data_IF_668391588802
#
_entry.id   IF_668391588802
#
_cell.length_a   1.000
_cell.length_b   1.000
_cell.length_c   1.000
_cell.angle_alpha   90.00
_cell.angle_beta   90.00
_cell.angle_gamma   90.00
#
_symmetry.space_group_name_H-M   'P 1'
#
loop_
_entity.id
_entity.type
_entity.pdbx_description
1 polymer ?
#
# COMPACT_ATOMS: atom_id res chain seq x y z
N UNK A 1 -0.01 -1.24 -16.84
CA UNK A 1 -0.53 -1.08 -15.15
C UNK A 1 -1.30 0.45 -15.01
N UNK A 2 -1.93 0.75 -16.20
CA UNK A 2 -2.76 1.90 -15.79
C UNK A 2 -4.05 2.19 -15.20
N UNK A 3 -4.37 3.03 -14.62
CA UNK A 3 -5.58 2.85 -13.44
C UNK A 3 -6.86 3.02 -14.33
N UNK A 4 -6.80 3.23 -15.61
CA UNK A 4 -8.12 3.08 -16.40
C UNK A 4 -9.25 2.41 -15.86
N UNK A 5 -10.36 2.93 -16.07
CA UNK A 5 -11.59 2.48 -15.14
C UNK A 5 -11.34 2.62 -13.36
N UNK A 6 -10.36 2.34 -12.97
CA UNK A 6 -10.28 2.40 -11.46
C UNK A 6 -9.69 3.95 -10.89
N UNK A 7 -10.37 5.09 -11.54
CA UNK A 7 -10.04 5.96 -11.19
C UNK A 7 -10.54 6.47 -9.37
N UNK A 8 -11.33 6.17 -9.38
CA UNK A 8 -11.80 6.47 -8.10
C UNK A 8 -11.44 5.53 -6.60
N UNK A 9 -10.09 4.75 -6.89
CA UNK A 9 -9.38 4.37 -6.19
C UNK A 9 -8.67 5.72 -5.23
N UNK A 10 -8.34 6.45 -6.23
CA UNK A 10 -7.31 7.42 -5.52
C UNK A 10 -8.19 8.36 -4.70
N UNK A 11 -9.71 9.00 -5.00
CA UNK A 11 -10.18 9.50 -4.01
C UNK A 11 -10.76 8.96 -2.80
N UNK A 12 -10.92 7.39 -2.99
CA UNK A 12 -11.57 6.87 -2.12
C UNK A 12 -10.31 6.60 -1.11
N UNK A 13 -9.19 6.16 -1.45
CA UNK A 13 -8.09 5.96 -0.29
C UNK A 13 -7.51 7.60 0.16
N UNK A 14 -7.77 8.63 -0.53
CA UNK A 14 -7.54 9.91 -0.33
C UNK A 14 -8.25 10.40 1.15
N UNK A 15 -9.63 9.91 1.30
CA UNK A 15 -11.05 10.22 1.61
C UNK A 15 -10.58 9.26 2.98
N UNK A 16 -10.31 7.90 3.04
CA UNK A 16 -10.00 6.90 3.84
C UNK A 16 -8.82 7.32 4.64
N UNK A 17 -7.54 7.48 4.58
CA UNK A 17 -6.58 8.23 5.59
C UNK A 17 -7.05 9.54 6.19
N UNK A 18 -7.50 10.37 5.17
CA UNK A 18 -8.05 11.89 6.45
C UNK A 18 -9.07 11.32 7.12
N UNK A 19 -9.90 10.54 7.10
CA UNK A 19 -11.38 10.10 8.02
C UNK A 19 -10.37 9.12 9.10
N UNK A 20 -9.23 8.83 8.46
CA UNK A 20 -8.62 7.21 9.65
C UNK A 20 -7.59 8.38 10.42
N UNK A 21 -7.15 9.24 10.13
CA UNK A 21 -6.38 10.31 10.66
C UNK A 21 -7.06 11.27 11.80
N UNK A 22 -8.23 11.79 11.83
CA UNK A 22 -9.57 12.51 12.32
C UNK A 22 -9.64 11.31 13.57
N UNK A 23 -9.30 10.47 13.48
CA UNK A 23 -10.10 9.15 14.61
C UNK A 23 -8.81 8.86 15.51
N UNK A 24 -7.85 9.24 14.98
CA UNK A 24 -6.83 9.36 15.94
C UNK A 24 -5.79 8.26 14.72
N UNK A 25 -5.88 7.59 13.94
CA UNK A 25 -4.09 7.00 13.04
C UNK A 25 -3.52 7.85 13.01
N UNK A 26 -2.39 7.36 13.30
CA UNK A 26 -1.10 8.13 12.47
C UNK A 26 0.13 7.41 12.00
N UNK A 27 -0.53 6.03 11.91
CA UNK A 27 0.78 5.34 10.66
C UNK A 27 -0.56 4.61 9.22
N UNK A 28 -0.03 4.45 8.69
CA UNK A 28 -0.44 3.79 7.59
C UNK A 28 0.62 3.09 6.43
N UNK A 29 0.16 1.68 6.90
CA UNK A 29 0.90 0.94 6.11
C UNK A 29 0.14 0.39 4.87
N UNK A 30 0.79 0.71 3.76
CA UNK A 30 0.16 0.08 2.54
C UNK A 30 0.53 -1.33 1.64
N UNK A 31 -0.26 -2.29 1.60
CA UNK A 31 0.13 -3.00 0.29
C UNK A 31 -0.85 -3.10 -1.60
N UNK A 32 -0.26 -3.09 -2.13
CA UNK A 32 -1.45 -3.16 -3.83
C UNK A 32 -0.58 -3.48 -4.69
N UNK A 33 -1.44 -4.12 -5.29
CA UNK A 33 -1.08 -4.60 -7.09
C UNK A 33 -0.04 -3.65 -7.84
N UNK A 34 0.45 -3.90 -8.61
CA UNK A 34 0.83 -2.99 -9.76
C UNK A 34 0.26 -2.27 -10.27
N UNK A 35 -1.20 -2.14 -10.84
CA UNK A 35 -1.86 -1.72 -11.11
C UNK A 35 -2.35 -0.49 -10.71
N UNK A 36 -2.10 0.91 -10.88
CA UNK A 36 -2.65 2.45 -10.70
C UNK A 36 -1.18 2.59 -9.49
N UNK A 37 -0.29 1.96 -9.55
CA UNK A 37 1.01 2.46 -7.71
C UNK A 37 1.68 3.22 -8.78
N UNK A 38 2.10 3.96 -9.64
CA UNK A 38 1.86 4.70 -9.83
C UNK A 38 1.29 6.34 -9.75
N UNK A 39 -0.11 6.03 -10.06
CA UNK A 39 -0.94 6.55 -9.51
C UNK A 39 -0.98 7.18 -8.38
N UNK A 40 -0.90 5.96 -7.58
CA UNK A 40 -0.83 6.61 -6.22
C UNK A 40 0.17 6.76 -5.49
N UNK A 41 1.70 7.03 -6.02
CA UNK A 41 2.88 6.90 -5.21
C UNK A 41 2.85 8.77 -5.36
N UNK A 42 2.19 9.01 -6.80
CA UNK A 42 2.49 10.55 -6.94
C UNK A 42 1.07 10.85 -6.09
N UNK A 43 0.07 10.58 -5.92
CA UNK A 43 -1.09 11.40 -6.22
C UNK A 43 -1.53 11.41 -4.36
N UNK A 44 -1.00 9.88 -3.76
CA UNK A 44 -1.38 9.43 -2.37
C UNK A 44 0.18 9.76 -1.42
N UNK A 45 0.97 9.07 -2.01
CA UNK A 45 2.04 9.38 -1.30
C UNK A 45 3.12 10.42 -1.76
N UNK A 46 2.48 11.20 -2.42
CA UNK A 46 3.48 12.60 -2.67
C UNK A 46 4.95 12.60 -3.28
N UNK A 47 5.37 11.49 -4.26
CA UNK A 47 6.23 10.82 -4.86
C UNK A 47 6.14 11.87 -5.94
N UNK A 48 7.72 12.43 -6.48
CA UNK A 48 7.27 13.54 -7.38
C UNK A 48 6.91 12.49 -8.53
N UNK A 49 6.92 13.10 -9.68
CA UNK A 49 6.84 12.53 -11.44
C UNK A 49 8.15 12.56 -12.04
N UNK A 50 9.00 13.59 -11.35
CA UNK A 50 10.17 13.37 -11.42
C UNK A 50 11.24 12.32 -11.57
N UNK A 51 11.24 12.18 -10.18
CA UNK A 51 12.02 10.97 -9.36
C UNK A 51 11.21 9.47 -9.69
N UNK A 52 9.75 9.53 -10.11
CA UNK A 52 9.63 8.76 -10.67
C UNK A 52 10.35 7.98 -12.50
N UNK A 53 9.79 9.65 -13.00
CA UNK A 53 10.81 9.75 -14.40
C UNK A 53 12.25 9.20 -14.50
N UNK A 54 12.61 9.85 -13.46
CA UNK A 54 14.42 9.63 -13.06
C UNK A 54 14.94 8.44 -12.93
N UNK A 55 13.77 7.32 -11.87
CA UNK A 55 13.98 6.18 -12.03
C UNK A 55 14.20 5.53 -13.30
N UNK A 56 13.30 5.57 -14.24
CA UNK A 56 12.93 5.26 -15.86
C UNK A 56 14.03 5.35 -16.78
N UNK A 57 14.73 5.92 -16.79
CA UNK A 57 15.71 6.54 -17.49
C UNK A 57 16.98 5.79 -16.49
N UNK A 58 17.33 5.75 -15.33
CA UNK A 58 18.08 5.00 -15.53
C UNK A 58 19.39 6.02 -14.57
N UNK A 59 18.59 6.97 -14.40
CA UNK A 59 20.02 8.31 -13.64
C UNK A 59 20.38 8.11 -12.49
N UNK A 60 19.73 7.41 -11.56
CA UNK A 60 19.79 7.75 -10.30
C UNK A 60 20.41 6.53 -9.50
N UNK A 61 21.08 5.82 -10.29
CA UNK A 61 21.63 4.34 -8.87
C UNK A 61 22.98 4.54 -9.91
N UNK A 62 23.82 4.49 -8.87
CA UNK A 62 25.24 3.63 -9.35
C UNK A 62 25.39 2.32 -9.24
N UNK A 63 24.93 1.85 -10.76
CA UNK A 63 25.55 0.78 -11.05
C UNK A 63 26.19 -0.49 -10.08
N UNK A 64 26.45 0.09 -8.96
CA UNK A 64 27.23 -1.39 -8.77
C UNK A 64 26.83 -1.48 -6.80
N UNK A 65 25.42 -1.03 -7.15
CA UNK A 65 25.21 -1.33 -5.55
C UNK A 65 23.63 -2.27 -5.52
N UNK A 66 22.54 -2.26 -6.31
CA UNK A 66 21.98 -2.75 -6.64
C UNK A 66 21.29 -3.28 -8.34
N UNK A 67 21.29 -4.86 -8.16
CA UNK A 67 20.65 -5.65 -9.32
C UNK A 67 19.36 -5.29 -9.34
N UNK A 68 19.14 -4.11 -10.39
CA UNK A 68 17.84 -3.69 -10.90
C UNK A 68 16.52 -4.45 -10.95
N UNK A 69 15.91 -4.34 -9.55
CA UNK A 69 14.91 -4.33 -9.24
C UNK A 69 14.07 -4.22 -10.01
N UNK A 70 12.62 -4.52 -10.42
CA UNK A 70 11.70 -3.73 -11.31
C UNK A 70 11.00 -2.47 -10.45
N UNK A 71 10.91 -1.44 -11.09
CA UNK A 71 10.47 0.16 -10.53
C UNK A 71 9.54 -0.07 -10.17
N UNK A 72 8.46 -1.03 -10.54
CA UNK A 72 7.16 -0.89 -9.72
C UNK A 72 7.07 -2.41 -8.58
N UNK A 73 8.00 -2.48 -8.14
CA UNK A 73 8.50 -3.07 -7.02
C UNK A 73 8.89 -2.39 -5.83
N UNK A 74 9.66 -1.19 -5.95
CA UNK A 74 10.10 -0.49 -4.78
C UNK A 74 8.99 0.15 -3.92
N UNK A 75 9.30 -0.31 -2.77
CA UNK A 75 8.26 0.81 -1.50
C UNK A 75 8.88 1.96 -1.74
N UNK A 76 8.18 2.94 -0.95
CA UNK A 76 8.24 4.15 -0.44
C UNK A 76 7.82 4.94 1.11
N UNK A 77 8.04 5.60 1.30
CA UNK A 77 7.74 6.19 3.04
C UNK A 77 7.54 7.25 2.55
N UNK A 78 6.84 8.44 3.47
CA UNK A 78 7.00 9.65 3.44
C UNK A 78 5.86 10.02 4.44
N UNK A 79 5.84 11.60 4.67
CA UNK A 79 5.03 12.37 5.92
C UNK A 79 3.77 12.90 4.82
N UNK A 80 2.54 13.01 5.64
CA UNK A 80 1.94 14.13 4.88
C UNK A 80 1.45 14.75 5.90
N UNK A 81 0.65 15.84 5.81
CA UNK A 81 -0.34 16.52 6.99
C UNK A 81 -1.69 16.49 6.21
N UNK A 82 -2.85 15.76 7.20
CA UNK A 82 -4.17 15.44 7.08
C UNK A 82 -4.97 16.52 7.02
N UNK A 83 -5.88 16.61 5.97
CA UNK A 83 -7.20 17.61 6.09
C UNK A 83 -7.06 18.68 7.54
N UNK A 84 -7.21 17.29 8.37
CA UNK A 84 -7.22 18.32 10.20
C UNK A 84 -6.43 18.70 10.45
N UNK A 85 -5.09 18.99 9.50
CA UNK A 85 -3.57 19.61 10.51
C UNK A 85 -3.02 18.60 11.05
N UNK A 86 -3.28 17.43 11.06
CA UNK A 86 -2.65 16.35 11.34
C UNK A 86 -1.51 15.39 11.12
N UNK A 87 -0.01 15.21 11.37
CA UNK A 87 1.04 14.64 11.18
C UNK A 87 0.76 13.22 10.98
N UNK A 88 0.86 12.33 9.90
CA UNK A 88 0.60 11.41 9.47
C UNK A 88 1.90 10.48 8.73
N UNK A 89 2.32 9.34 9.10
CA UNK A 89 3.42 8.70 8.21
C UNK A 89 2.53 7.70 7.17
N UNK A 90 2.75 7.49 6.35
CA UNK A 90 2.92 6.84 4.77
C UNK A 90 3.76 5.84 4.29
N UNK A 91 3.33 4.22 4.74
CA UNK A 91 4.31 3.19 4.04
C UNK A 91 4.09 2.46 3.30
N UNK A 92 4.13 2.93 1.85
CA UNK A 92 3.70 1.66 0.86
C UNK A 92 4.90 0.69 0.64
N UNK A 93 4.84 -0.54 0.99
CA UNK A 93 5.14 -1.72 1.04
C UNK A 93 5.85 -2.17 -0.29
N UNK A 94 7.54 -2.74 -0.06
CA UNK A 94 7.69 -3.09 -1.74
C UNK A 94 6.54 -4.60 -1.75
N UNK A 95 6.48 -4.68 -3.45
CA UNK A 95 5.98 -5.90 -3.82
C UNK A 95 6.42 -6.79 -5.37
N UNK A 96 6.90 -7.46 -4.81
CA UNK A 96 6.68 -8.19 -6.17
C UNK A 96 6.01 -8.69 -7.10
N UNK A 97 6.03 -9.10 -8.29
CA UNK A 97 5.00 -9.89 -9.26
C UNK A 97 4.21 -10.81 -8.65
N UNK A 98 4.60 -11.24 -7.62
CA UNK A 98 3.73 -12.73 -7.40
C UNK A 98 2.19 -11.87 -6.05
N UNK A 99 1.36 -12.01 -7.41
CA UNK A 99 -0.07 -11.43 -6.40
C UNK A 99 -0.16 -11.94 -4.92
N UNK A 100 -0.71 -10.70 -4.53
CA UNK A 100 -1.37 -11.26 -3.03
C UNK A 100 0.57 -11.53 -2.02
N UNK A 101 1.22 -11.49 -2.34
CA UNK A 101 2.30 -11.89 -1.59
C UNK A 101 2.53 -11.11 -0.88
N UNK A 102 2.45 -9.62 -0.76
CA UNK A 102 2.08 -8.24 -0.01
C UNK A 102 1.73 -8.68 1.18
N UNK A 103 0.16 -8.83 1.22
CA UNK A 103 -0.73 -9.28 2.24
C UNK A 103 -0.03 -9.36 3.38
N UNK A 104 0.85 -10.77 3.45
CA UNK A 104 0.91 -11.01 4.74
C UNK A 104 2.60 -9.76 5.45
N UNK A 105 3.21 -9.33 4.57
CA UNK A 105 4.53 -8.32 4.56
C UNK A 105 3.38 -7.07 5.20
N UNK A 106 2.57 -6.88 4.54
CA UNK A 106 1.86 -5.20 4.78
C UNK A 106 1.57 -5.57 6.67
N UNK A 107 0.81 -6.83 7.08
CA UNK A 107 0.35 -7.16 8.32
C UNK A 107 1.27 -7.27 9.56
N UNK A 108 3.26 -7.71 8.80
CA UNK A 108 3.94 -7.75 9.63
C UNK A 108 4.71 -6.26 9.86
N UNK A 109 4.80 -5.70 8.93
CA UNK A 109 4.79 -4.37 9.47
C UNK A 109 4.16 -3.59 10.04
N UNK A 110 2.60 -3.44 10.02
CA UNK A 110 1.62 -3.02 10.88
C UNK A 110 2.23 -3.48 12.43
N UNK A 111 2.25 -5.16 12.82
CA UNK A 111 2.37 -5.41 13.67
C UNK A 111 3.61 -5.11 14.53
N UNK A 112 4.88 -4.79 13.81
CA UNK A 112 6.11 -4.70 14.39
C UNK A 112 5.68 -3.17 14.96
N UNK A 113 5.00 -2.28 14.00
CA UNK A 113 4.85 -0.63 14.53
C UNK A 113 4.13 -0.87 15.41
N UNK A 114 2.88 -1.68 15.67
CA UNK A 114 2.22 -1.41 16.86
C UNK A 114 3.15 -1.83 17.83
N UNK A 115 3.63 -2.78 18.26
CA UNK A 115 4.76 -3.29 19.07
C UNK A 115 5.99 -2.31 19.16
N UNK A 116 6.75 -1.63 18.64
CA UNK A 116 7.89 -0.66 18.70
C UNK A 116 6.91 0.52 19.02
N UNK A 117 6.22 1.02 18.42
CA UNK A 117 6.07 2.46 18.49
C UNK A 117 4.47 3.36 19.27
N UNK A 118 3.63 2.37 19.26
CA UNK A 118 2.78 2.32 19.90
C UNK A 118 1.72 1.37 21.05
N UNK A 119 2.62 0.91 21.93
CA UNK A 119 2.35 -0.29 22.82
C UNK A 119 1.50 -0.91 22.74
N UNK A 120 1.07 -1.65 21.11
CA UNK A 120 0.20 -2.05 20.92
C UNK A 120 -1.39 -1.95 20.93
N UNK A 121 -1.36 -0.33 20.86
CA UNK A 121 -2.37 0.60 20.85
C UNK A 121 -3.00 0.39 19.24
N UNK A 122 -3.90 -0.82 19.05
CA UNK A 122 -4.20 -0.79 17.90
C UNK A 122 -4.75 0.16 17.15
N UNK A 123 -5.29 1.64 17.70
CA UNK A 123 -5.98 2.53 16.88
C UNK A 123 -5.22 3.74 16.26
N UNK A 124 -3.83 3.46 16.06
CA UNK A 124 -2.71 3.83 15.98
C UNK A 124 -1.80 3.52 14.59
N UNK A 125 -2.73 2.55 13.85
CA UNK A 125 -2.01 2.12 13.05
C UNK A 125 -2.96 1.17 11.96
N UNK A 126 -3.10 2.00 10.71
CA UNK A 126 -4.09 0.62 9.86
C UNK A 126 -3.41 0.51 8.81
N UNK A 127 -3.49 -0.78 8.39
CA UNK A 127 -2.79 -1.32 7.32
C UNK A 127 -4.00 -1.50 6.34
N UNK A 128 -3.43 -1.15 5.21
CA UNK A 128 -4.57 -1.08 3.71
C UNK A 128 -3.67 -2.05 3.05
N UNK A 129 -4.80 -2.66 2.26
CA UNK A 129 -4.43 -3.65 1.27
C UNK A 129 -5.40 -3.54 -0.15
N UNK A 130 -4.61 -3.09 -1.10
CA UNK A 130 -5.14 -3.16 -2.60
C UNK A 130 -5.23 -4.28 -3.69
N UNK A 131 -6.20 -4.92 -3.36
CA UNK A 131 -5.96 -6.21 -3.68
C UNK A 131 -5.80 -6.07 -6.26
N UNK A 132 -5.67 -7.13 -6.57
CA UNK A 132 -6.22 -7.36 -7.94
C UNK A 132 -7.61 -8.63 -8.17
N UNK A 133 -8.72 -8.26 -9.29
CA UNK A 133 -9.98 -8.77 -8.60
C UNK A 133 -9.35 -10.06 -8.54
N UNK A 134 -9.01 -11.17 -9.83
CA UNK A 134 -9.29 -12.42 -9.57
C UNK A 134 -8.10 -12.73 -8.47
N UNK A 135 -7.14 -11.81 -7.80
CA UNK A 135 -6.17 -12.74 -7.22
C UNK A 135 -6.61 -12.50 -5.62
N UNK A 136 -7.80 -11.79 -5.35
CA UNK A 136 -7.88 -11.63 -3.88
C UNK A 136 -8.84 -13.05 -3.76
N UNK A 137 -9.68 -13.86 -4.54
CA UNK A 137 -10.44 -14.87 -4.59
C UNK A 137 -9.94 -16.34 -4.92
N UNK A 138 -8.18 -16.16 -6.03
CA UNK A 138 -7.53 -17.06 -6.51
C UNK A 138 -6.48 -17.26 -5.50
N UNK A 139 -5.65 -16.77 -4.87
CA UNK A 139 -4.49 -16.83 -4.36
C UNK A 139 -5.37 -16.98 -2.41
N UNK A 140 -4.31 -18.19 -2.14
CA UNK A 140 -4.57 -19.41 -1.04
C UNK A 140 -4.02 -18.17 0.15
N UNK A 141 -2.74 -17.10 0.23
CA UNK A 141 -1.91 -16.72 1.27
C UNK A 141 -3.37 -15.54 1.63
N UNK A 142 -4.43 -14.79 0.87
CA UNK A 142 -5.16 -14.02 1.38
C UNK A 142 -6.08 -14.67 2.51
N UNK A 143 -6.65 -16.11 2.33
CA UNK A 143 -6.91 -16.95 3.25
C UNK A 143 -6.45 -16.64 4.61
N UNK A 144 -5.47 -17.12 4.30
CA UNK A 144 -4.16 -17.22 5.15
C UNK A 144 -4.58 -16.20 6.22
N UNK A 145 -4.11 -14.98 5.74
CA UNK A 145 -3.92 -13.47 6.06
C UNK A 145 -5.46 -12.75 7.15
N UNK A 146 -6.61 -13.57 6.42
CA UNK A 146 -8.01 -13.80 6.92
C UNK A 146 -7.98 -14.29 8.26
N UNK A 147 -7.80 -15.39 7.83
CA UNK A 147 -7.78 -16.65 9.33
C UNK A 147 -6.49 -16.09 10.32
N UNK A 148 -5.29 -15.61 10.22
CA UNK A 148 -4.43 -15.14 11.33
C UNK A 148 -5.02 -13.55 12.15
N UNK A 149 -6.08 -13.22 11.23
CA UNK A 149 -6.47 -11.63 11.71
C UNK A 149 -7.17 -11.55 13.40
N UNK A 150 -7.67 -12.56 13.70
CA UNK A 150 -8.32 -13.13 15.15
C UNK A 150 -6.85 -13.60 16.23
N UNK A 151 -5.87 -14.06 15.93
CA UNK A 151 -4.65 -14.47 16.49
C UNK A 151 -4.30 -13.37 17.44
N UNK A 152 -3.90 -13.83 18.14
CA UNK A 152 -3.03 -12.86 19.54
C UNK A 152 -1.98 -12.26 18.38
N UNK A 153 -1.16 -13.49 18.19
CA UNK A 153 0.33 -12.99 17.89
C UNK A 153 0.32 -12.05 16.64
N UNK A 154 -1.07 -12.35 15.89
CA UNK A 154 -1.08 -11.40 14.47
C UNK A 154 -1.95 -10.11 14.67
N UNK A 155 -2.68 -10.56 14.94
CA UNK A 155 -3.65 -9.32 14.97
C UNK A 155 -3.28 -7.71 14.83
N UNK A 156 -3.55 -6.89 14.13
CA UNK A 156 -3.12 -5.62 13.98
C UNK A 156 -4.57 -4.64 13.83
N UNK A 157 -5.50 -5.01 14.55
CA UNK A 157 -6.67 -4.37 15.12
C UNK A 157 -7.87 -4.14 13.65
N UNK A 158 -7.87 -3.13 12.72
CA UNK A 158 -8.72 -2.80 11.54
C UNK A 158 -7.56 -3.17 10.28
N UNK A 159 -7.73 -3.96 9.53
CA UNK A 159 -7.68 -4.07 8.30
C UNK A 159 -8.72 -3.11 6.86
N UNK A 160 -7.90 -2.34 6.24
CA UNK A 160 -9.06 -1.82 4.78
C UNK A 160 -8.65 -2.60 3.48
N UNK A 161 -9.31 -3.48 3.13
CA UNK A 161 -9.51 -4.04 2.28
C UNK A 161 -9.89 -3.38 0.78
N UNK A 162 -9.37 -3.65 0.17
CA UNK A 162 -9.93 -2.72 -0.95
C UNK A 162 -9.69 -3.96 -2.82
N UNK A 163 -10.44 -3.76 -3.34
CA UNK A 163 -9.90 -4.72 -4.79
C UNK A 163 -10.13 -3.79 -5.96
N UNK A 164 -9.10 -3.79 -7.30
CA UNK A 164 -9.61 -3.18 -8.19
C UNK A 164 -9.51 -4.29 -9.46
N UNK A 165 -10.69 -4.22 -10.40
CA UNK A 165 -11.09 -4.74 -11.25
C UNK A 165 -10.86 -3.64 -12.44
N UNK A 166 -9.69 -3.96 -13.23
CA UNK A 166 -8.91 -3.66 -14.66
C UNK A 166 -10.20 -3.69 -15.64
N UNK A 167 -11.04 -2.90 -15.84
CA UNK A 167 -11.63 -3.40 -17.47
C UNK A 167 -10.99 -3.85 -18.27
N UNK A 168 -11.12 -4.77 -18.76
CA UNK A 168 -10.46 -5.48 -20.29
C UNK A 168 -11.43 -5.12 -21.17
N UNK A 169 -10.57 -4.48 -22.09
CA UNK A 169 -11.24 -3.97 -23.20
C UNK A 169 -11.27 -5.27 -23.99
N UNK A 170 -12.32 -5.72 -24.23
CA UNK A 170 -12.26 -6.48 -25.14
C UNK A 170 -12.63 -5.88 -26.66
N UNK A 171 -11.57 -5.66 -27.49
CA UNK A 171 -11.10 -5.35 -28.56
C UNK A 171 -12.24 -6.47 -29.04
N UNK A 172 -13.62 -5.93 -29.79
CA UNK A 172 -14.17 -6.42 -30.76
C UNK A 172 -13.33 -6.94 -32.44
#
# INVERSE_FOLDING_TARGET
FSLEGGESLIPAIDFLINSAAEKGIEEFVMGMSHIGRLNTLVNIFGKSSRDIFGEFEGKDYEEDIFDGDVKYHLGWTSERISTSGKKINMNLAPNPSHLESVDPIVQGIARAKLENDFDNNTNKVLPIIVHGDAAIAGQGVVYEVIQMSRLKGYSTGAVSYTHLRAHETTSD
#
